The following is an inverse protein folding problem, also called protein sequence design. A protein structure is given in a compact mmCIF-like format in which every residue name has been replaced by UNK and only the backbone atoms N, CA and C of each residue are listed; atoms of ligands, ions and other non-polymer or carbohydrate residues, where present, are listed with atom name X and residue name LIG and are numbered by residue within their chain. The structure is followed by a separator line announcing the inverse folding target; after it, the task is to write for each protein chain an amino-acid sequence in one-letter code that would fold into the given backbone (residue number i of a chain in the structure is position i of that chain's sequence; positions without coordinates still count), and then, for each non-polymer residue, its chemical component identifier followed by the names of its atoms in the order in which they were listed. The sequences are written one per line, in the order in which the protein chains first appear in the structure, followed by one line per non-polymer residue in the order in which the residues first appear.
data_IF_938432470927
#
_entry.id   IF_938432470927
#
_cell.length_a   1.000
_cell.length_b   1.000
_cell.length_c   1.000
_cell.angle_alpha   90.00
_cell.angle_beta   90.00
_cell.angle_gamma   90.00
#
_symmetry.space_group_name_H-M   'P 1'
#
loop_
_entity.id
_entity.type
_entity.pdbx_description
1 polymer ?
#
# COMPACT_ATOMS: atom_id res chain seq x y z
N UNK A 1 6.41 -10.55 -21.59
CA UNK A 1 5.56 -10.44 -21.69
C UNK A 1 4.82 -10.94 -20.45
N UNK A 2 3.91 -9.44 -19.88
CA UNK A 2 4.05 -9.33 -18.41
C UNK A 2 2.60 -10.17 -18.52
N UNK A 3 2.41 -10.92 -17.70
CA UNK A 3 1.06 -11.79 -17.04
C UNK A 3 0.05 -10.93 -16.25
N UNK A 4 -0.94 -10.56 -16.58
CA UNK A 4 -1.94 -9.88 -15.64
C UNK A 4 -2.26 -10.78 -14.41
N UNK A 5 -1.98 -11.01 -13.47
CA UNK A 5 -1.77 -12.00 -12.34
C UNK A 5 -3.19 -11.30 -11.80
N UNK A 6 -4.09 -12.13 -11.53
CA UNK A 6 -5.82 -12.01 -10.26
C UNK A 6 -5.06 -12.10 -9.26
N UNK A 7 -4.15 -12.65 -8.53
CA UNK A 7 -3.64 -12.46 -7.03
C UNK A 7 -2.01 -12.99 -7.53
N UNK A 8 -1.38 -12.60 -6.19
CA UNK A 8 -0.47 -13.58 -5.53
C UNK A 8 0.29 -13.79 -4.41
N UNK A 9 1.13 -14.81 -4.21
CA UNK A 9 1.53 -15.50 -3.28
C UNK A 9 2.49 -14.53 -2.61
N UNK A 10 2.29 -14.71 -1.10
CA UNK A 10 3.59 -14.12 0.06
C UNK A 10 4.61 -13.73 -0.74
N UNK A 11 5.63 -15.04 -0.91
CA UNK A 11 6.73 -14.63 -1.58
C UNK A 11 6.40 -13.35 -2.59
N UNK A 12 5.65 -13.32 -3.12
CA UNK A 12 5.75 -12.13 -4.39
C UNK A 12 5.96 -10.99 -3.96
N UNK A 13 4.52 -10.89 -2.79
CA UNK A 13 4.29 -9.63 -2.06
C UNK A 13 5.56 -9.04 -1.60
N UNK A 14 6.10 -9.92 -0.63
CA UNK A 14 6.93 -9.73 0.26
C UNK A 14 8.27 -9.27 -0.38
N UNK A 15 9.09 -9.89 -1.40
CA UNK A 15 9.57 -9.34 -2.35
C UNK A 15 8.93 -7.91 -3.52
N UNK A 16 8.15 -7.86 -3.41
CA UNK A 16 7.64 -6.55 -4.15
C UNK A 16 7.53 -5.60 -3.19
N UNK A 17 6.86 -5.30 -2.38
CA UNK A 17 6.79 -4.64 -1.02
C UNK A 17 8.32 -4.24 -0.51
N UNK A 18 9.44 -4.96 -0.80
CA UNK A 18 10.45 -5.09 0.09
C UNK A 18 10.16 -5.28 2.02
N UNK A 19 9.09 -6.11 2.01
CA UNK A 19 8.90 -5.94 3.86
C UNK A 19 9.18 -7.21 4.09
N UNK A 20 9.49 -6.97 5.35
CA UNK A 20 9.99 -8.64 6.25
C UNK A 20 8.36 -9.58 6.37
N UNK A 21 8.25 -10.80 6.37
CA UNK A 21 7.21 -11.56 6.59
C UNK A 21 6.87 -11.50 7.85
N UNK A 22 7.39 -10.90 9.36
CA UNK A 22 6.81 -10.88 9.79
C UNK A 22 5.81 -9.27 10.49
N UNK A 23 6.07 -8.43 9.46
CA UNK A 23 5.09 -7.22 9.56
C UNK A 23 3.99 -7.72 8.40
N UNK A 24 4.19 -8.38 7.34
CA UNK A 24 2.64 -8.69 6.37
C UNK A 24 2.19 -9.76 8.17
N UNK A 25 2.73 -10.45 8.31
CA UNK A 25 1.81 -10.85 9.31
C UNK A 25 1.30 -10.21 10.34
N UNK A 26 1.76 -8.96 10.77
CA UNK A 26 1.52 -8.21 11.86
C UNK A 26 0.31 -7.56 11.35
N UNK A 27 -0.03 -6.89 10.14
CA UNK A 27 -0.90 -6.50 9.21
C UNK A 27 -2.21 -6.98 9.06
N UNK A 28 -2.40 -8.62 8.50
CA UNK A 28 -3.25 -9.82 8.28
C UNK A 28 -3.82 -9.76 9.72
N UNK A 29 -3.09 -10.11 10.93
CA UNK A 29 -3.45 -10.19 12.11
C UNK A 29 -4.39 -9.08 12.92
N UNK A 30 -4.23 -8.06 11.91
CA UNK A 30 -5.03 -6.62 12.53
C UNK A 30 -5.89 -6.08 11.66
N UNK A 31 -6.19 -7.01 10.53
CA UNK A 31 -7.43 -6.94 9.54
C UNK A 31 -6.74 -5.92 8.90
N UNK A 32 -5.93 -5.23 8.77
CA UNK A 32 -5.47 -4.08 7.86
C UNK A 32 -4.90 -4.34 6.19
N UNK A 33 -4.98 -5.95 6.01
CA UNK A 33 -4.15 -6.86 5.33
C UNK A 33 -5.33 -7.85 5.02
N UNK A 34 -6.05 -8.24 4.09
CA UNK A 34 -6.73 -9.69 3.72
C UNK A 34 -6.08 -10.28 2.84
N UNK A 35 -5.53 -11.80 3.66
CA UNK A 35 -5.56 -13.06 2.72
C UNK A 35 -6.47 -13.69 2.21
N UNK A 36 -5.76 -13.99 1.35
CA UNK A 36 -7.34 -14.71 0.90
C UNK A 36 -6.87 -16.63 0.67
N UNK A 37 -7.79 -17.36 0.02
CA UNK A 37 -6.82 -18.75 -0.45
C UNK A 37 -7.92 -19.04 -1.82
N UNK A 38 -7.28 -20.01 -2.54
CA UNK A 38 -7.83 -20.44 -3.73
C UNK A 38 -8.62 -21.55 -3.66
N UNK A 39 -9.78 -21.69 -4.08
CA UNK A 39 -10.74 -22.95 -4.07
C UNK A 39 -11.31 -23.37 -5.16
N UNK A 40 -10.95 -24.39 -5.76
CA UNK A 40 -11.23 -25.22 -6.42
C UNK A 40 -12.28 -26.48 -7.09
N UNK A 41 -13.29 -26.33 -7.28
CA UNK A 41 -14.50 -27.03 -7.35
C UNK A 41 -14.98 -27.44 -5.92
N UNK A 42 -14.52 -26.74 -4.94
CA UNK A 42 -15.41 -27.11 -3.44
C UNK A 42 -16.91 -26.82 -3.67
N UNK A 43 -17.98 -27.41 -2.75
CA UNK A 43 -19.07 -27.01 -2.80
C UNK A 43 -19.12 -25.98 -1.61
N UNK A 44 -19.51 -24.47 -1.98
CA UNK A 44 -19.85 -23.38 -1.33
C UNK A 44 -21.32 -22.91 -1.49
N UNK A 45 -21.30 -22.09 -0.36
CA UNK A 45 -23.24 -21.76 -0.54
C UNK A 45 -22.38 -20.09 0.10
N UNK A 46 -23.64 -18.82 -0.35
CA UNK A 46 -23.23 -17.83 -0.30
C UNK A 46 -24.61 -17.72 0.37
N UNK A 47 -24.50 -17.05 1.15
CA UNK A 47 -26.13 -16.00 1.78
C UNK A 47 -25.76 -15.00 2.73
N UNK A 48 -26.76 -14.61 3.21
CA UNK A 48 -26.97 -12.99 3.94
C UNK A 48 -27.47 -13.41 5.46
N UNK A 49 -27.48 -12.67 6.28
CA UNK A 49 -27.85 -12.78 7.71
C UNK A 49 -29.18 -11.74 7.43
N UNK A 50 -30.23 -12.42 8.00
CA UNK A 50 -31.77 -11.79 8.29
C UNK A 50 -32.08 -11.31 9.24
N UNK A 51 -32.64 -10.50 10.02
CA UNK A 51 -33.05 -10.17 11.62
C UNK A 51 -34.89 -10.34 11.61
N UNK A 52 -35.31 -10.79 12.73
CA UNK A 52 -36.35 -11.19 13.20
C UNK A 52 -36.83 -10.16 13.72
N UNK A 53 -38.21 -9.44 14.01
CA UNK A 53 -38.39 -8.66 14.80
C UNK A 53 -37.93 -8.82 15.73
N UNK A 54 -37.93 -9.94 16.59
CA UNK A 54 -37.09 -10.44 18.45
C UNK A 54 -35.59 -10.32 18.29
N UNK A 55 -35.20 -9.40 17.39
CA UNK A 55 -33.67 -9.37 17.15
C UNK A 55 -32.54 -11.03 16.87
N UNK A 56 -33.22 -12.01 15.98
CA UNK A 56 -33.07 -13.37 15.75
C UNK A 56 -32.21 -13.03 14.79
N UNK A 57 -30.84 -13.27 14.65
CA UNK A 57 -30.36 -13.28 13.12
C UNK A 57 -30.41 -14.85 12.74
N UNK A 58 -30.80 -15.10 11.58
CA UNK A 58 -30.84 -16.27 11.25
C UNK A 58 -30.30 -16.11 9.33
N UNK A 59 -29.53 -17.30 8.73
CA UNK A 59 -29.00 -17.30 7.80
C UNK A 59 -29.94 -17.52 6.17
N UNK A 60 -30.00 -16.60 5.45
CA UNK A 60 -30.47 -16.98 4.29
C UNK A 60 -29.57 -17.59 3.10
N UNK A 61 -29.70 -18.77 2.53
CA UNK A 61 -28.51 -19.19 1.62
C UNK A 61 -29.04 -18.31 0.48
N UNK A 62 -28.50 -17.24 -0.16
CA UNK A 62 -28.79 -17.25 -1.64
C UNK A 62 -28.30 -17.82 -2.99
N UNK A 63 -27.16 -18.47 -2.79
CA UNK A 63 -26.64 -19.33 -4.01
C UNK A 63 -25.68 -20.60 -3.87
N UNK A 64 -25.78 -21.26 -4.20
CA UNK A 64 -24.83 -22.22 -3.58
C UNK A 64 -24.51 -23.63 -4.99
N UNK A 65 -23.29 -23.63 -4.95
CA UNK A 65 -22.78 -24.23 -5.84
C UNK A 65 -21.04 -24.95 -6.35
N UNK A 66 -20.80 -25.66 -6.94
CA UNK A 66 -19.07 -26.15 -6.85
C UNK A 66 -18.68 -24.56 -7.17
N UNK A 67 -17.65 -23.70 -6.07
CA UNK A 67 -17.06 -22.31 -6.47
C UNK A 67 -15.59 -22.96 -6.94
N UNK A 68 -15.27 -22.28 -7.42
CA UNK A 68 -14.15 -21.61 -8.20
C UNK A 68 -13.27 -20.09 -8.45
N UNK A 69 -12.58 -19.97 -7.28
CA UNK A 69 -12.28 -18.62 -7.04
C UNK A 69 -11.08 -18.06 -5.90
N UNK A 70 -11.10 -17.01 -5.41
CA UNK A 70 -10.79 -16.66 -4.74
C UNK A 70 -11.71 -16.24 -3.35
N UNK A 71 -11.53 -16.52 -2.31
CA UNK A 71 -12.13 -16.46 -0.90
C UNK A 71 -11.30 -15.71 0.06
N UNK A 72 -11.70 -14.66 1.01
CA UNK A 72 -10.84 -14.46 1.95
C UNK A 72 -11.27 -14.50 2.79
N UNK A 73 -9.99 -15.19 3.78
CA UNK A 73 -10.19 -15.76 5.45
C UNK A 73 -10.54 -14.32 6.45
N UNK A 74 -11.27 -15.00 7.44
CA UNK A 74 -11.40 -14.48 8.60
C UNK A 74 -9.98 -14.28 9.59
N UNK A 75 -10.09 -13.41 9.90
CA UNK A 75 -8.86 -12.50 11.28
C UNK A 75 -8.33 -13.96 12.09
N UNK A 76 -9.26 -14.14 12.18
CA UNK A 76 -9.42 -15.13 13.39
C UNK A 76 -8.37 -17.11 12.92
N UNK A 77 -8.69 -16.90 11.51
CA UNK A 77 -7.97 -17.75 10.89
C UNK A 77 -6.21 -17.68 10.61
N UNK A 78 -6.30 -15.99 10.44
CA UNK A 78 -5.40 -16.07 9.80
C UNK A 78 -4.26 -16.02 10.83
N UNK A 79 -4.77 -15.54 12.49
CA UNK A 79 -3.97 -15.94 13.18
C UNK A 79 -3.98 -16.85 14.21
N UNK A 80 -4.73 -17.78 14.16
CA UNK A 80 -4.73 -19.26 14.17
C UNK A 80 -3.68 -19.92 13.08
N UNK A 81 -3.35 -19.67 11.85
CA UNK A 81 -2.59 -20.36 10.45
C UNK A 81 -1.14 -19.90 11.24
N UNK A 82 -1.11 -18.39 11.18
CA UNK A 82 0.17 -17.96 11.77
C UNK A 82 1.08 -18.58 12.99
N UNK A 83 0.28 -18.92 13.73
CA UNK A 83 0.62 -19.46 15.18
C UNK A 83 0.80 -21.16 15.44
N UNK A 84 0.27 -21.84 14.40
CA UNK A 84 -0.26 -23.02 14.91
C UNK A 84 0.44 -23.86 13.47
N UNK A 85 0.34 -22.67 12.25
CA UNK A 85 1.16 -23.05 10.80
C UNK A 85 0.19 -24.17 10.13
N UNK A 86 -0.66 -24.79 10.34
CA UNK A 86 -2.00 -25.14 10.05
C UNK A 86 -3.42 -24.87 10.59
N UNK A 87 -4.77 -24.56 9.93
CA UNK A 87 -5.94 -24.16 10.33
C UNK A 87 -7.26 -25.20 9.47
N UNK A 88 -8.09 -25.47 9.94
CA UNK A 88 -9.34 -25.98 9.30
C UNK A 88 -10.67 -24.97 9.42
N UNK A 89 -10.43 -24.63 8.01
CA UNK A 89 -11.50 -23.74 8.06
C UNK A 89 -13.10 -23.58 7.57
N UNK A 90 -14.02 -22.91 8.11
CA UNK A 90 -15.41 -23.69 7.73
C UNK A 90 -15.62 -22.42 6.84
N UNK A 91 -15.84 -21.13 7.21
CA UNK A 91 -16.24 -19.75 6.54
C UNK A 91 -14.92 -19.25 5.90
N UNK A 92 -16.00 -18.35 4.80
CA UNK A 92 -15.20 -17.42 4.18
C UNK A 92 -15.76 -15.92 4.46
N UNK A 93 -14.99 -14.79 3.90
CA UNK A 93 -15.19 -13.65 3.90
C UNK A 93 -15.60 -13.04 2.31
N UNK A 94 -16.24 -12.77 1.75
CA UNK A 94 -16.51 -11.99 0.30
C UNK A 94 -17.33 -10.40 0.35
N UNK A 95 -16.78 -9.73 -0.51
CA UNK A 95 -17.66 -8.72 -0.83
C UNK A 95 -18.98 -8.94 -1.24
N UNK A 96 -19.52 -10.15 -1.36
CA UNK A 96 -21.20 -10.88 -2.47
C UNK A 96 -22.02 -11.02 -1.42
N UNK A 97 -21.58 -11.49 -0.06
CA UNK A 97 -22.71 -11.71 0.78
C UNK A 97 -22.34 -11.61 1.80
N UNK A 98 -22.94 -11.95 2.79
CA UNK A 98 -22.37 -11.68 4.22
C UNK A 98 -21.83 -12.84 4.91
N UNK A 99 -21.95 -14.15 4.77
CA UNK A 99 -21.14 -14.92 4.48
C UNK A 99 -21.02 -16.30 3.50
N UNK A 100 -19.95 -17.03 3.29
CA UNK A 100 -19.83 -17.71 2.48
C UNK A 100 -19.30 -19.19 3.36
N UNK A 101 -19.93 -20.24 3.16
CA UNK A 101 -19.29 -21.87 4.07
C UNK A 101 -19.53 -22.87 3.35
N UNK A 102 -18.97 -24.17 3.52
CA UNK A 102 -19.56 -25.33 2.94
C UNK A 102 -20.54 -25.93 3.02
N UNK A 103 -21.17 -26.39 2.27
CA UNK A 103 -22.58 -27.18 2.19
C UNK A 103 -22.39 -28.26 1.90
N UNK A 104 -23.28 -29.61 2.19
CA UNK A 104 -23.62 -30.74 1.73
C UNK A 104 -22.58 -31.03 2.68
N UNK A 105 -21.78 -32.71 2.40
CA UNK A 105 -21.46 -33.72 2.82
C UNK A 105 -19.67 -33.06 3.50
N UNK A 106 -18.98 -31.43 2.28
CA UNK A 106 -17.71 -31.31 3.08
C UNK A 106 -18.11 -30.14 4.30
N UNK A 107 -17.14 -30.09 5.42
CA UNK A 107 -17.72 -29.71 6.35
C UNK A 107 -16.56 -28.20 6.43
N UNK A 108 -15.04 -28.62 5.83
CA UNK A 108 -14.33 -27.76 5.93
C UNK A 108 -13.13 -27.75 5.06
N UNK A 109 -12.05 -26.82 4.81
CA UNK A 109 -10.51 -27.36 4.13
C UNK A 109 -9.45 -26.62 5.22
N UNK A 110 -8.83 -27.59 5.24
CA UNK A 110 -7.28 -27.71 5.97
C UNK A 110 -6.26 -26.91 4.93
N UNK A 111 -6.51 -25.49 5.96
CA UNK A 111 -4.66 -24.25 4.80
C UNK A 111 -3.56 -24.89 5.55
N UNK A 112 -2.61 -24.25 5.12
CA UNK A 112 -1.30 -23.54 5.60
C UNK A 112 -0.58 -22.75 4.89
N UNK A 113 0.64 -22.17 5.18
CA UNK A 113 0.62 -20.34 4.72
C UNK A 113 1.29 -20.87 3.16
N UNK A 114 1.76 -21.69 2.12
CA UNK A 114 1.98 -21.51 1.18
C UNK A 114 0.30 -21.55 0.47
N UNK A 115 -0.70 -21.81 0.67
CA UNK A 115 -2.14 -21.50 0.15
C UNK A 115 -2.47 -20.32 0.01
N UNK A 116 -1.96 -19.51 0.80
CA UNK A 116 -2.19 -17.94 0.80
C UNK A 116 -1.96 -16.74 -0.27
N UNK A 117 -2.77 -16.48 -0.63
CA UNK A 117 -2.69 -15.40 -1.68
C UNK A 117 -3.13 -14.37 -1.47
N UNK A 118 -2.44 -13.17 -1.84
CA UNK A 118 -2.97 -11.54 -1.80
C UNK A 118 -3.58 -11.30 -3.42
N UNK A 119 -4.65 -11.13 -3.26
CA UNK A 119 -5.71 -10.65 -4.31
C UNK A 119 -4.97 -9.38 -4.96
N UNK A 120 -5.12 -9.01 -6.02
CA UNK A 120 -4.71 -8.09 -7.20
C UNK A 120 -5.95 -6.62 -6.29
N UNK A 121 -6.66 -6.70 -6.28
CA UNK A 121 -7.63 -5.67 -5.80
C UNK A 121 -7.03 -5.20 -4.05
N UNK A 122 -6.69 -5.89 -3.49
CA UNK A 122 -6.65 -5.48 -1.92
C UNK A 122 -4.90 -5.51 -1.93
N UNK A 123 -4.35 -5.60 -2.52
CA UNK A 123 -2.77 -5.25 -3.02
C UNK A 123 -3.03 -4.08 -3.20
N UNK A 124 -3.45 -3.55 -4.95
CA UNK A 124 -4.19 -1.90 -4.96
C UNK A 124 -4.16 -1.11 -4.20
N UNK A 125 -5.58 -1.98 -3.44
CA UNK A 125 -6.09 -0.63 -2.22
C UNK A 125 -5.19 -0.59 -1.14
N UNK A 126 -4.25 -1.66 -1.13
CA UNK A 126 -3.33 -1.10 0.70
C UNK A 126 -2.12 -0.59 0.09
N UNK A 127 -1.46 -0.34 -1.33
CA UNK A 127 -0.85 0.19 -1.90
C UNK A 127 -1.07 2.13 -2.34
N UNK A 128 -2.74 1.83 -2.85
CA UNK A 128 -3.22 3.61 -2.66
C UNK A 128 -3.24 3.68 -1.46
N UNK A 129 -3.46 3.40 -0.26
CA UNK A 129 -3.74 3.49 0.90
C UNK A 129 -2.69 4.22 1.81
N UNK A 130 -1.55 3.19 1.38
CA UNK A 130 -0.51 3.40 2.57
C UNK A 130 0.84 4.04 1.35
N UNK A 131 0.47 4.53 0.33
CA UNK A 131 1.41 4.68 -0.50
C UNK A 131 3.04 3.35 -0.48
N UNK A 132 2.92 1.98 -0.20
CA UNK A 132 3.34 0.90 -0.27
C UNK A 132 3.49 0.44 -2.16
N UNK A 133 4.24 1.00 -2.67
CA UNK A 133 4.29 1.01 -4.20
C UNK A 133 5.82 -0.28 -4.65
N UNK A 134 5.39 -1.73 -4.34
CA UNK A 134 6.85 -1.90 -4.54
C UNK A 134 7.73 -1.85 -5.89
N UNK A 135 8.92 -2.40 -5.55
CA UNK A 135 10.03 -2.23 -6.60
C UNK A 135 9.85 -3.29 -8.16
N UNK A 136 8.66 -3.14 -8.87
CA UNK A 136 8.77 -3.28 -10.32
C UNK A 136 7.76 -3.14 -10.96
N UNK A 137 7.71 -2.36 -11.94
CA UNK A 137 6.43 -2.49 -12.95
C UNK A 137 5.95 -0.73 -12.95
N UNK A 138 6.40 0.25 -12.88
CA UNK A 138 6.40 1.92 -13.14
C UNK A 138 6.05 2.10 -11.65
N UNK A 139 7.29 3.49 -11.45
CA UNK A 139 6.67 3.84 -10.68
C UNK A 139 5.38 4.81 -11.09
N UNK A 140 4.64 5.30 -9.83
CA UNK A 140 5.22 6.29 -9.13
C UNK A 140 5.88 6.11 -7.68
N UNK A 141 7.22 6.41 -7.51
CA UNK A 141 8.04 7.19 -6.37
C UNK A 141 6.91 7.24 -5.85
N UNK A 142 7.08 7.79 -4.38
CA UNK A 142 6.66 8.42 -3.84
C UNK A 142 6.58 10.15 -3.95
N UNK A 143 5.85 10.37 -5.06
CA UNK A 143 6.14 11.41 -5.83
C UNK A 143 6.75 12.75 -5.49
N UNK A 144 7.43 13.58 -6.05
CA UNK A 144 7.43 14.55 -5.98
C UNK A 144 5.96 15.61 -6.15
N UNK A 145 4.80 15.61 -5.44
CA UNK A 145 4.12 16.18 -5.91
C UNK A 145 3.82 17.79 -5.56
N UNK A 146 3.57 19.42 -6.24
CA UNK A 146 4.09 20.11 -5.96
C UNK A 146 2.31 20.97 -6.08
N UNK A 147 2.01 22.17 -5.58
CA UNK A 147 0.63 23.04 -6.04
C UNK A 147 1.26 23.97 -7.36
N UNK A 148 0.84 24.73 -7.78
CA UNK A 148 0.90 25.29 -9.03
C UNK A 148 2.33 26.41 -8.61
N UNK A 149 1.83 26.94 -7.67
CA UNK A 149 2.71 27.87 -7.00
C UNK A 149 3.59 27.18 -5.97
N UNK A 150 4.00 25.45 -5.97
CA UNK A 150 4.79 24.87 -5.05
C UNK A 150 4.83 25.07 -3.44
N UNK A 151 4.14 26.11 -2.69
CA UNK A 151 3.64 26.63 -1.76
C UNK A 151 2.86 25.38 -0.39
N UNK A 152 2.43 24.27 -1.22
CA UNK A 152 2.06 23.00 -0.68
C UNK A 152 3.09 21.44 -1.23
N UNK A 153 3.88 21.25 -0.70
CA UNK A 153 4.64 20.25 -1.58
C UNK A 153 4.50 18.80 -0.75
N UNK A 154 4.67 17.83 -1.45
CA UNK A 154 4.35 16.41 -0.55
C UNK A 154 5.46 15.69 -1.53
N UNK A 155 6.63 15.61 -0.58
CA UNK A 155 7.20 14.38 -1.32
C UNK A 155 7.52 13.37 -0.11
N UNK A 156 7.95 12.20 -0.43
CA UNK A 156 8.13 10.41 -0.05
C UNK A 156 7.37 10.78 1.30
N UNK A 157 5.89 11.27 0.99
CA UNK A 157 4.86 11.19 2.13
C UNK A 157 5.01 11.77 2.56
N UNK A 158 5.63 13.12 3.12
CA UNK A 158 5.64 14.33 3.70
C UNK A 158 4.99 15.49 3.12
N UNK A 159 4.23 16.22 3.95
CA UNK A 159 3.84 17.52 3.32
C UNK A 159 4.73 18.82 4.05
N UNK A 160 5.10 19.79 3.43
CA UNK A 160 5.48 21.00 2.97
C UNK A 160 4.55 22.05 2.71
N UNK A 161 4.79 22.90 3.94
CA UNK A 161 4.17 24.57 3.60
C UNK A 161 5.42 25.20 3.53
N UNK A 162 5.53 25.78 2.25
CA UNK A 162 6.97 26.70 1.93
C UNK A 162 6.50 27.75 1.55
N UNK A 163 6.97 29.07 1.89
CA UNK A 163 7.29 30.72 1.87
C UNK A 163 8.21 30.67 0.42
N UNK A 164 7.35 31.55 -0.09
CA UNK A 164 7.69 32.33 -1.58
C UNK A 164 9.09 31.84 -1.93
N UNK A 165 10.34 32.33 -1.24
CA UNK A 165 11.90 31.96 -1.71
C UNK A 165 11.82 30.11 -1.26
N UNK A 166 11.61 29.91 -0.58
CA UNK A 166 11.31 28.24 -0.69
C UNK A 166 11.09 27.38 -1.60
N UNK A 167 9.40 28.03 -1.88
CA UNK A 167 8.69 27.10 -3.27
C UNK A 167 9.69 27.35 -4.43
N UNK A 168 10.01 29.05 -4.80
CA UNK A 168 10.95 28.90 -6.46
C UNK A 168 12.20 28.18 -5.61
N UNK A 169 13.24 28.20 -4.70
CA UNK A 169 14.04 26.98 -4.89
C UNK A 169 13.48 25.74 -5.19
N UNK A 170 12.32 25.41 -4.75
CA UNK A 170 12.51 23.80 -5.05
C UNK A 170 11.92 23.75 -6.27
N UNK A 171 11.33 25.12 -6.80
CA UNK A 171 10.54 24.87 -8.03
C UNK A 171 11.74 24.68 -9.31
N UNK A 172 12.78 25.46 -8.69
CA UNK A 172 14.15 24.94 -9.93
C UNK A 172 15.26 23.88 -9.60
N UNK A 173 15.01 23.71 -8.44
CA UNK A 173 15.68 22.05 -8.41
C UNK A 173 14.57 21.07 -9.16
N UNK A 174 12.88 20.92 -9.07
CA UNK A 174 12.19 20.28 -9.57
C UNK A 174 12.95 20.30 -11.09
N UNK A 175 12.77 21.79 -11.87
CA UNK A 175 13.04 21.52 -13.25
C UNK A 175 14.16 20.71 -13.24
N UNK A 176 14.92 21.25 -12.93
CA UNK A 176 16.24 20.38 -13.53
C UNK A 176 16.31 18.97 -13.13
N UNK A 177 15.79 18.79 -12.40
CA UNK A 177 15.54 16.89 -12.09
C UNK A 177 14.50 16.47 -13.31
N UNK A 178 13.62 17.43 -13.99
CA UNK A 178 13.00 17.06 -15.19
C UNK A 178 13.96 17.34 -16.31
N UNK A 179 14.80 17.58 -16.31
CA UNK A 179 15.91 17.98 -17.13
C UNK A 179 17.19 17.33 -17.36
N UNK A 180 16.86 16.17 -16.54
CA UNK A 180 17.78 15.29 -16.28
C UNK A 180 19.31 15.87 -15.49
N UNK A 181 19.47 16.77 -14.90
CA UNK A 181 20.48 17.62 -14.19
C UNK A 181 19.73 17.37 -12.85
N UNK A 182 19.53 17.05 -12.16
CA UNK A 182 19.24 17.36 -10.79
C UNK A 182 20.46 18.50 -9.85
N UNK A 183 21.51 17.77 -9.95
CA UNK A 183 22.27 18.50 -9.21
C UNK A 183 22.68 19.99 -9.46
N UNK A 184 22.31 20.70 -8.29
CA UNK A 184 22.36 21.70 -8.90
C UNK A 184 23.28 22.94 -7.94
N UNK A 185 23.82 24.03 -8.24
CA UNK A 185 24.60 24.18 -7.37
C UNK A 185 24.35 25.29 -6.75
N UNK A 186 24.44 25.36 -5.69
CA UNK A 186 23.28 26.35 -4.10
C UNK A 186 23.23 27.54 -4.44
N UNK A 187 24.33 28.01 -4.56
CA UNK A 187 24.34 29.51 -4.78
C UNK A 187 23.90 29.86 -5.90
N UNK A 188 24.13 29.21 -7.08
CA UNK A 188 23.32 29.67 -8.33
C UNK A 188 21.55 29.47 -7.97
N UNK A 189 21.25 28.27 -7.53
CA UNK A 189 19.81 27.96 -7.13
C UNK A 189 19.52 29.17 -6.42
N UNK A 190 20.23 29.96 -4.92
CA UNK A 190 19.51 30.65 -4.03
C UNK A 190 19.69 32.19 -4.74
N UNK A 191 20.47 32.55 -5.49
CA UNK A 191 20.90 33.27 -6.29
C UNK A 191 19.54 33.63 -7.38
N UNK A 192 19.10 33.06 -8.40
CA UNK A 192 18.03 32.61 -8.83
C UNK A 192 16.37 32.75 -7.97
N UNK A 193 16.59 32.07 -7.22
CA UNK A 193 15.48 32.35 -6.25
C UNK A 193 15.11 33.67 -5.42
N UNK A 194 15.96 34.48 -5.69
CA UNK A 194 15.99 35.93 -5.01
C UNK A 194 16.23 35.95 -3.48
N UNK A 195 16.89 35.10 -3.10
CA UNK A 195 17.13 34.82 -1.57
C UNK A 195 18.37 35.92 -1.55
N UNK A 196 18.06 36.19 -0.43
CA UNK A 196 18.91 36.83 0.46
C UNK A 196 20.14 35.73 1.41
N UNK A 197 19.66 35.00 1.57
CA UNK A 197 20.52 33.99 2.13
C UNK A 197 21.61 33.33 1.25
N UNK A 198 22.93 32.96 1.73
CA UNK A 198 23.90 32.49 0.63
C UNK A 198 24.34 30.65 1.28
N UNK A 199 22.98 30.27 2.49
CA UNK A 199 23.22 28.92 2.39
C UNK A 199 21.69 28.44 2.60
N UNK A 200 21.83 27.43 2.08
CA UNK A 200 20.69 26.56 2.17
C UNK A 200 19.58 26.79 3.21
N UNK A 201 20.56 25.89 4.48
CA UNK A 201 19.42 25.55 5.70
C UNK A 201 19.61 26.67 6.04
N UNK A 202 19.90 28.06 5.88
CA UNK A 202 19.15 29.29 6.61
C UNK A 202 17.66 29.67 5.43
N UNK A 203 17.34 29.53 4.54
CA UNK A 203 16.86 29.23 3.97
C UNK A 203 15.23 28.37 4.51
N UNK A 204 15.85 27.09 4.76
CA UNK A 204 14.84 26.06 5.22
C UNK A 204 15.03 25.92 6.79
N UNK A 205 15.35 27.06 7.44
CA UNK A 205 15.58 26.87 9.07
C UNK A 205 14.51 26.42 9.65
N UNK A 206 13.25 27.24 9.32
CA UNK A 206 12.13 27.60 9.86
C UNK A 206 11.30 25.50 9.85
N UNK A 207 11.79 24.69 8.85
CA UNK A 207 11.54 23.13 8.84
C UNK A 207 12.77 22.55 9.20
N UNK A 208 12.54 22.01 9.89
CA UNK A 208 12.95 20.37 10.59
C UNK A 208 13.62 19.63 9.65
N UNK A 209 12.56 19.34 9.32
CA UNK A 209 12.57 18.14 8.59
C UNK A 209 13.08 18.38 6.95
N UNK A 210 13.30 19.61 6.61
CA UNK A 210 14.25 20.03 5.12
C UNK A 210 14.78 19.20 4.63
N UNK A 211 16.08 18.69 5.13
CA UNK A 211 16.97 17.45 4.57
C UNK A 211 15.92 16.48 3.48
N UNK A 212 14.92 16.13 4.13
CA UNK A 212 14.10 15.25 3.24
C UNK A 212 13.41 15.41 2.14
N UNK A 213 13.31 16.83 1.51
CA UNK A 213 12.85 17.65 0.82
C UNK A 213 13.95 18.16 0.06
N UNK A 214 14.99 18.54 0.54
CA UNK A 214 16.29 18.70 -0.47
C UNK A 214 17.78 18.33 0.07
N UNK A 215 18.13 17.23 -0.67
CA UNK A 215 19.57 16.39 -0.62
C UNK A 215 20.80 17.28 -0.55
N UNK A 216 21.48 17.28 -0.21
CA UNK A 216 23.31 17.91 -0.61
C UNK A 216 24.00 17.12 -0.66
N UNK A 217 25.10 17.26 -1.37
CA UNK A 217 25.77 16.33 -2.04
C UNK A 217 27.51 16.64 -0.83
N UNK A 218 27.75 17.64 0.15
CA UNK A 218 28.39 18.35 1.03
C UNK A 218 29.77 18.90 0.43
N UNK A 219 29.31 18.93 -1.36
CA UNK A 219 30.18 20.02 -1.40
C UNK A 219 29.45 21.16 -2.14
N UNK A 220 28.43 21.99 -2.10
CA UNK A 220 27.70 22.72 -2.18
C UNK A 220 26.86 22.95 -3.47
N UNK A 221 26.41 21.35 -3.79
CA UNK A 221 25.07 21.30 -4.65
C UNK A 221 24.25 20.36 -3.59
N UNK A 222 23.34 20.85 -4.71
CA UNK A 222 21.58 20.50 -3.77
C UNK A 222 20.50 19.65 -5.16
N UNK A 223 20.20 18.57 -4.73
CA UNK A 223 18.88 18.35 -5.70
C UNK A 223 17.19 18.43 -4.86
N UNK A 224 16.58 18.10 -5.63
CA UNK A 224 15.53 17.63 -4.81
C UNK A 224 15.33 16.12 -4.43
N UNK A 225 14.86 15.66 -3.40
CA UNK A 225 14.70 14.54 -2.89
C UNK A 225 13.71 13.74 -3.69
N UNK A 226 13.82 12.28 -3.83
CA UNK A 226 12.48 11.66 -4.67
C UNK A 226 11.69 12.09 -5.90
N UNK A 227 13.25 12.69 -6.39
CA UNK A 227 12.97 12.99 -8.32
C UNK A 227 13.86 11.93 -8.83
#
# INVERSE_FOLDING_TARGET
MEIEKAYFTLPEVLARWSMPEVDLVYLAENDQLRLSVRILNLPIEFGDFEETDDGQRFSIPTARSSFNGLLDLHVQDVFQLFRLGEVSITRFRTAKADYACFYGSRESLTIRKPDLVLRREERDRFEAATGFGGASGTKPSGGFHASADYQSVRCNGREFRLGPIQAQVVRILHAAALRGDPWQSGKAVLSQAGSRSLKMADVFKSKKDWPLLIESNGRGAYRLAGV
#
